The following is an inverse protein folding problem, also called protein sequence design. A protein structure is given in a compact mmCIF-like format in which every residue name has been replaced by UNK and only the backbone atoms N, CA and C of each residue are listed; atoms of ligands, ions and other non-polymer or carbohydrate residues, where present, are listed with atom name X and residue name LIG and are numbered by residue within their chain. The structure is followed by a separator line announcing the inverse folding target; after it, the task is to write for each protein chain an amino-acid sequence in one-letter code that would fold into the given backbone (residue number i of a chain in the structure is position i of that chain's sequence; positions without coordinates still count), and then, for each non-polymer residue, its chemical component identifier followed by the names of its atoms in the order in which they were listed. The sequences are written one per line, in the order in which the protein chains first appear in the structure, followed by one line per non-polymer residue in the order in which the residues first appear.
data_IF_388072449919
#
_entry.id   IF_388072449919
#
_cell.length_a   1.000
_cell.length_b   1.000
_cell.length_c   1.000
_cell.angle_alpha   90.00
_cell.angle_beta   90.00
_cell.angle_gamma   90.00
#
_symmetry.space_group_name_H-M   'P 1'
#
loop_
_entity.id
_entity.type
_entity.pdbx_description
1 polymer ?
#
# COMPACT_ATOMS: atom_id res chain seq x y z
N UNK A 1 11.07 -24.77 -16.27
CA UNK A 1 10.32 -23.37 -16.02
C UNK A 1 9.93 -24.20 -14.45
N UNK A 2 10.43 -23.19 -13.08
CA UNK A 2 9.94 -23.61 -12.04
C UNK A 2 8.50 -23.33 -11.96
N UNK A 3 7.56 -24.15 -11.36
CA UNK A 3 6.07 -23.76 -10.74
C UNK A 3 6.00 -22.99 -9.66
N UNK A 4 6.09 -21.40 -9.60
CA UNK A 4 5.95 -20.66 -8.94
C UNK A 4 4.31 -21.01 -7.93
N UNK A 5 4.53 -22.01 -7.04
CA UNK A 5 3.41 -22.01 -6.09
C UNK A 5 3.10 -20.95 -5.46
N UNK A 6 2.07 -20.25 -5.93
CA UNK A 6 1.62 -19.30 -5.26
C UNK A 6 0.15 -19.42 -4.55
N UNK A 7 0.69 -19.12 -3.16
CA UNK A 7 -0.27 -19.00 -1.64
C UNK A 7 -1.82 -17.94 -2.20
N UNK A 8 -2.51 -18.27 -2.50
CA UNK A 8 -3.53 -16.84 -2.84
C UNK A 8 -3.67 -16.38 -0.89
N UNK A 9 -3.44 -17.07 0.13
CA UNK A 9 -3.73 -16.72 1.60
C UNK A 9 -2.66 -16.03 1.84
N UNK A 10 -1.35 -16.35 1.49
CA UNK A 10 0.21 -15.18 1.35
C UNK A 10 -0.04 -14.09 0.99
N UNK A 11 -0.69 -14.08 -0.29
CA UNK A 11 -0.96 -12.68 -0.99
C UNK A 11 -1.80 -11.84 -0.12
N UNK A 12 -2.97 -12.59 0.25
CA UNK A 12 -3.95 -11.70 0.77
C UNK A 12 -3.26 -11.07 2.17
N UNK A 13 -2.13 -12.17 2.87
CA UNK A 13 -1.99 -11.55 4.07
C UNK A 13 -0.59 -10.49 4.27
N UNK A 14 -0.52 -10.58 2.74
CA UNK A 14 0.55 -9.21 2.38
C UNK A 14 -0.32 -8.12 2.11
N UNK A 15 -1.44 -8.32 0.98
CA UNK A 15 -2.07 -7.03 0.89
C UNK A 15 -2.74 -6.31 2.03
N UNK A 16 -2.85 -7.29 3.07
CA UNK A 16 -3.53 -6.86 4.57
C UNK A 16 -2.02 -5.95 5.21
N UNK A 17 -1.10 -6.71 5.24
CA UNK A 17 -0.25 -5.79 5.89
C UNK A 17 0.36 -4.13 4.73
N UNK A 18 0.28 -4.38 3.59
CA UNK A 18 0.26 -3.29 3.13
C UNK A 18 -0.83 -1.90 2.89
N UNK A 19 -1.70 -2.81 3.55
CA UNK A 19 -2.76 -1.89 3.66
C UNK A 19 -2.63 -1.02 5.65
N UNK A 20 -2.15 -1.93 6.50
CA UNK A 20 -1.53 -1.98 7.52
C UNK A 20 -0.70 -0.50 7.19
N UNK A 21 0.26 -0.73 6.63
CA UNK A 21 1.56 0.37 6.31
C UNK A 21 0.76 1.52 5.95
N UNK A 22 -0.01 1.59 5.25
CA UNK A 22 -0.76 2.98 4.58
C UNK A 22 -0.97 3.79 5.37
N UNK A 23 -2.27 2.93 6.41
CA UNK A 23 -2.71 3.21 7.21
C UNK A 23 -1.99 3.93 8.76
N UNK A 24 -0.81 3.74 8.71
CA UNK A 24 0.10 4.12 9.89
C UNK A 24 0.71 5.14 9.29
N UNK A 25 1.24 5.29 7.73
CA UNK A 25 1.57 6.27 7.36
C UNK A 25 0.52 7.33 7.27
N UNK A 26 -0.71 7.32 6.79
CA UNK A 26 -1.84 8.27 6.81
C UNK A 26 -1.71 9.22 8.33
N UNK A 27 -1.73 8.23 9.26
CA UNK A 27 -2.23 8.79 10.86
C UNK A 27 -0.29 9.26 11.37
N UNK A 28 0.64 8.11 11.50
CA UNK A 28 1.33 8.54 12.52
C UNK A 28 2.13 9.92 11.80
N UNK A 29 2.03 9.42 10.08
CA UNK A 29 3.40 9.88 9.30
C UNK A 29 2.72 11.35 8.85
N UNK A 30 1.37 12.05 9.44
CA UNK A 30 1.21 13.21 9.43
C UNK A 30 0.65 13.79 10.59
N UNK A 31 1.01 13.40 11.80
CA UNK A 31 0.97 14.12 12.96
C UNK A 31 1.91 15.35 13.16
N UNK A 32 2.99 15.28 12.31
CA UNK A 32 3.64 16.82 12.17
C UNK A 32 3.50 18.28 11.45
N UNK A 33 2.57 17.93 10.83
CA UNK A 33 1.85 18.64 9.75
C UNK A 33 1.15 20.09 10.15
N UNK A 34 0.79 19.77 11.04
CA UNK A 34 0.17 20.99 12.06
C UNK A 34 1.37 22.19 13.12
N UNK A 35 1.57 21.40 13.04
CA UNK A 35 3.21 21.90 14.58
C UNK A 35 4.40 22.33 13.35
N UNK A 36 4.86 21.96 12.33
CA UNK A 36 5.67 22.21 11.58
C UNK A 36 5.08 23.08 10.97
N UNK A 37 4.03 23.61 10.50
CA UNK A 37 3.30 24.64 9.62
C UNK A 37 3.37 26.25 10.60
N UNK A 38 2.36 25.62 11.83
CA UNK A 38 2.53 27.19 12.72
C UNK A 38 3.78 27.25 13.54
N UNK A 39 4.91 26.33 13.55
CA UNK A 39 6.46 26.83 13.73
C UNK A 39 7.05 27.97 12.69
N UNK A 40 6.89 26.66 11.18
CA UNK A 40 7.52 27.74 10.16
C UNK A 40 6.75 28.75 9.97
N UNK A 41 5.53 29.04 9.96
CA UNK A 41 4.96 30.96 9.89
C UNK A 41 5.53 31.23 11.21
N UNK A 42 5.77 30.78 11.98
CA UNK A 42 6.01 32.20 13.51
C UNK A 42 7.45 32.54 13.03
N UNK A 43 8.49 31.60 13.03
CA UNK A 43 9.96 31.81 12.53
C UNK A 43 9.96 32.51 11.55
N UNK A 44 8.81 32.34 10.16
CA UNK A 44 8.84 33.38 8.82
C UNK A 44 8.59 34.43 9.24
N UNK A 45 8.12 34.79 10.19
CA UNK A 45 6.89 36.36 10.71
C UNK A 45 8.20 36.71 11.48
N UNK A 46 9.44 35.69 11.93
CA UNK A 46 10.15 36.81 12.59
C UNK A 46 11.48 37.25 12.04
N UNK A 47 11.28 36.90 10.30
CA UNK A 47 12.45 37.09 9.07
C UNK A 47 13.74 36.04 9.34
N UNK A 48 13.24 35.19 10.18
CA UNK A 48 14.17 34.18 10.42
C UNK A 48 14.06 33.25 8.61
N UNK A 49 15.52 32.60 8.45
CA UNK A 49 14.91 31.80 7.02
C UNK A 49 14.88 30.27 7.37
N UNK A 50 14.98 30.02 8.79
CA UNK A 50 14.95 28.75 9.16
C UNK A 50 12.81 28.37 8.67
N UNK A 51 12.25 29.70 8.93
CA UNK A 51 10.74 29.17 9.10
C UNK A 51 10.76 28.87 7.42
N UNK A 52 11.08 29.08 6.53
CA UNK A 52 11.09 28.73 5.22
C UNK A 52 11.69 27.76 4.79
N UNK A 53 13.10 27.12 5.69
CA UNK A 53 13.56 25.78 5.18
C UNK A 53 12.92 24.60 6.12
N UNK A 54 12.43 25.25 7.10
CA UNK A 54 11.30 24.10 8.11
C UNK A 54 10.19 24.13 6.99
N UNK A 55 9.25 24.96 6.46
CA UNK A 55 8.31 24.83 5.63
C UNK A 55 9.19 23.77 4.16
N UNK A 56 10.00 24.05 3.45
CA UNK A 56 10.18 23.04 2.53
C UNK A 56 10.46 21.74 2.96
N UNK A 57 10.85 21.36 4.40
CA UNK A 57 11.14 20.23 4.76
C UNK A 57 9.81 19.57 5.44
N UNK A 58 8.30 20.26 5.65
CA UNK A 58 7.56 19.79 6.28
C UNK A 58 6.83 19.32 4.69
N UNK A 59 6.79 20.23 3.59
CA UNK A 59 6.25 19.87 2.30
C UNK A 59 6.08 18.59 1.86
N UNK A 60 7.91 18.74 1.71
CA UNK A 60 8.27 17.61 1.65
C UNK A 60 8.68 16.16 2.02
N UNK A 61 8.24 16.22 3.70
CA UNK A 61 8.25 15.35 3.99
C UNK A 61 6.37 14.78 3.45
N UNK A 62 5.28 15.68 3.91
CA UNK A 62 4.20 15.41 3.16
C UNK A 62 3.92 14.39 1.89
N UNK A 63 5.15 14.83 0.98
CA UNK A 63 4.63 14.37 -0.45
C UNK A 63 5.18 13.31 0.05
N UNK A 64 6.29 12.61 0.32
CA UNK A 64 6.46 11.36 0.51
C UNK A 64 6.08 10.38 1.47
N UNK A 65 5.18 10.82 2.59
CA UNK A 65 4.43 10.04 3.14
C UNK A 65 3.12 9.91 2.27
N UNK A 66 3.16 10.63 1.89
CA UNK A 66 1.44 10.94 0.75
C UNK A 66 2.34 9.54 -0.58
N UNK A 67 2.93 9.69 -1.26
CA UNK A 67 3.68 8.94 -2.27
C UNK A 67 3.52 6.96 -1.56
N UNK A 68 4.25 7.28 -0.63
CA UNK A 68 4.34 5.86 0.30
C UNK A 68 3.24 5.35 0.39
N UNK A 69 2.30 5.82 0.79
CA UNK A 69 0.76 6.02 1.30
C UNK A 69 -0.01 5.08 0.26
N UNK A 70 0.58 6.04 -1.08
CA UNK A 70 -0.51 5.39 -2.32
C UNK A 70 0.18 4.19 -3.06
N UNK A 71 1.55 4.13 -3.02
CA UNK A 71 2.31 2.96 -2.76
C UNK A 71 1.77 1.61 -2.37
N UNK A 72 1.61 1.95 -0.92
CA UNK A 72 0.99 0.65 -0.57
C UNK A 72 -0.48 0.34 -0.29
N UNK A 73 -1.54 1.25 -1.17
CA UNK A 73 -2.56 1.11 -1.72
C UNK A 73 -2.35 0.58 -2.84
N UNK A 74 -1.75 0.77 -4.09
CA UNK A 74 -1.29 0.20 -5.58
C UNK A 74 -1.03 -1.27 -4.85
N UNK A 75 -0.11 -1.95 -3.98
CA UNK A 75 0.61 -3.11 -3.36
C UNK A 75 -0.73 -3.85 -3.34
N UNK A 76 -1.73 -3.33 -2.55
CA UNK A 76 -2.94 -4.27 -1.68
C UNK A 76 -3.67 -4.78 -2.62
N UNK A 77 -3.47 -3.74 -3.26
CA UNK A 77 -4.72 -4.16 -4.82
C UNK A 77 -4.14 -5.23 -5.61
N UNK A 78 -3.09 -4.44 -5.99
CA UNK A 78 -2.49 -6.02 -7.44
C UNK A 78 -2.44 -6.98 -6.21
N UNK A 79 -1.79 -6.98 -5.13
CA UNK A 79 -1.82 -8.65 -4.69
C UNK A 79 -2.81 -9.34 -3.91
N UNK A 80 -3.83 -8.56 -4.21
CA UNK A 80 -5.64 -8.97 -3.64
C UNK A 80 -6.18 -9.33 -5.08
N UNK A 81 -5.90 -8.63 -6.59
CA UNK A 81 -6.30 -9.17 -7.75
C UNK A 81 -5.42 -10.45 -8.06
N UNK A 82 -4.13 -10.19 -7.82
CA UNK A 82 -3.48 -11.59 -7.98
C UNK A 82 -3.61 -13.08 -7.37
N UNK A 83 -3.64 -12.88 -5.48
CA UNK A 83 -4.94 -13.70 -4.99
C UNK A 83 -6.21 -14.02 -5.60
N UNK A 84 -7.03 -13.56 -5.94
CA UNK A 84 -8.69 -13.77 -7.07
C UNK A 84 -8.00 -14.13 -8.25
N UNK A 85 -7.31 -14.08 -8.54
CA UNK A 85 -7.30 -14.55 -9.88
C UNK A 85 -6.51 -16.26 -9.63
N UNK A 86 -5.71 -16.51 -9.27
CA UNK A 86 -5.15 -17.81 -9.25
C UNK A 86 -6.48 -18.34 -8.15
N UNK A 87 -7.00 -18.13 -7.34
CA UNK A 87 -8.44 -18.94 -6.97
C UNK A 87 -9.59 -19.25 -7.71
N UNK A 88 -9.37 -18.31 -8.55
CA UNK A 88 -10.32 -18.30 -9.75
C UNK A 88 -9.91 -19.67 -11.02
N UNK A 89 -8.71 -19.96 -10.96
CA UNK A 89 -7.94 -20.31 -12.13
C UNK A 89 -7.49 -21.27 -11.30
N UNK A 90 -7.73 -21.71 -10.30
CA UNK A 90 -8.01 -23.20 -9.57
C UNK A 90 -9.21 -23.99 -9.51
N UNK A 91 -10.09 -23.22 -9.41
CA UNK A 91 -11.93 -23.27 -9.23
C UNK A 91 -12.05 -24.19 -10.65
N UNK A 92 -11.59 -23.28 -11.58
CA UNK A 92 -11.21 -23.56 -12.89
C UNK A 92 -11.43 -24.89 -13.20
N UNK A 93 -9.90 -25.30 -13.10
CA UNK A 93 -9.08 -26.52 -13.43
C UNK A 93 -9.80 -27.37 -12.59
N UNK A 94 -10.62 -27.26 -11.06
CA UNK A 94 -10.67 -28.17 -10.84
C UNK A 94 -12.19 -28.57 -11.08
N UNK A 95 -12.90 -27.22 -11.75
CA UNK A 95 -14.22 -27.86 -12.29
C UNK A 95 -14.18 -28.45 -13.72
N UNK A 96 -13.56 -28.67 -14.45
CA UNK A 96 -13.02 -28.98 -15.39
C UNK A 96 -12.14 -30.52 -14.95
N UNK A 97 -11.59 -30.89 -14.18
CA UNK A 97 -11.09 -32.42 -14.02
C UNK A 97 -12.21 -32.69 -13.24
N UNK A 98 -13.27 -32.30 -12.74
CA UNK A 98 -14.21 -32.72 -12.60
C UNK A 98 -15.35 -33.60 -13.28
N UNK A 99 -15.31 -32.78 -14.61
CA UNK A 99 -16.35 -32.98 -15.52
C UNK A 99 -15.60 -34.41 -16.50
N UNK A 100 -14.08 -33.94 -16.79
CA UNK A 100 -13.34 -35.06 -17.28
C UNK A 100 -13.64 -36.49 -16.84
N UNK A 101 -13.87 -35.94 -15.41
CA UNK A 101 -13.73 -37.58 -14.27
C UNK A 101 -15.17 -38.42 -14.73
N UNK A 102 -16.41 -37.14 -14.60
CA UNK A 102 -17.72 -37.60 -15.29
C UNK A 102 -17.28 -38.05 -16.76
N UNK A 103 -16.71 -37.81 -17.72
CA UNK A 103 -16.67 -38.70 -19.03
C UNK A 103 -16.07 -39.82 -19.36
N UNK A 104 -15.72 -40.31 -18.13
CA UNK A 104 -14.77 -41.55 -18.12
C UNK A 104 -15.94 -42.59 -17.12
N UNK A 105 -17.02 -41.99 -16.51
CA UNK A 105 -17.56 -42.77 -15.90
C UNK A 105 -19.08 -43.28 -16.68
#
# INVERSE_FOLDING_TARGET
MGNIDVDPAALRRAAGAAKGLGQKLSTDGRIVDNPNNQAAGALSAQSYQLGKALKNAADTWYQQVSTLSEGCAKLEQGLRGCADDHQRIDGRVAQRLNQIAKGFS
#
